data_IF_441188873198
#
_entry.id   IF_441188873198
#
_cell.length_a   1.000
_cell.length_b   1.000
_cell.length_c   1.000
_cell.angle_alpha   90.00
_cell.angle_beta   90.00
_cell.angle_gamma   90.00
#
_symmetry.space_group_name_H-M   'P 1'
#
loop_
_entity.id
_entity.type
_entity.pdbx_description
1 polymer ?
#
# COMPACT_ATOMS: atom_id res chain seq x y z
N UNK A 1 16.09 -5.29 -18.94
CA UNK A 1 14.59 -4.87 -19.97
C UNK A 1 13.38 -5.15 -18.01
N UNK A 2 13.08 -4.08 -18.11
CA UNK A 2 11.99 -3.69 -17.17
C UNK A 2 10.64 -5.03 -17.10
N UNK A 3 10.83 -5.57 -16.04
CA UNK A 3 10.32 -6.41 -15.89
C UNK A 3 8.63 -6.46 -16.29
N UNK A 4 7.58 -6.01 -16.67
CA UNK A 4 6.15 -6.14 -16.75
C UNK A 4 5.37 -6.29 -15.24
N UNK A 5 4.16 -5.35 -15.19
CA UNK A 5 3.64 -5.47 -14.01
C UNK A 5 3.25 -7.41 -13.51
N UNK A 6 2.58 -7.39 -14.47
CA UNK A 6 2.35 -9.34 -14.73
C UNK A 6 3.44 -10.04 -14.40
N UNK A 7 4.43 -10.13 -14.77
CA UNK A 7 5.60 -10.96 -14.45
C UNK A 7 6.14 -10.62 -13.47
N UNK A 8 5.97 -9.68 -12.49
CA UNK A 8 6.53 -9.22 -11.27
C UNK A 8 5.39 -9.90 -10.32
N UNK A 9 4.01 -9.53 -10.67
CA UNK A 9 2.99 -10.56 -9.63
C UNK A 9 2.99 -11.87 -9.50
N UNK A 10 3.48 -12.18 -10.94
CA UNK A 10 3.39 -14.05 -10.79
C UNK A 10 4.58 -14.42 -10.36
N UNK A 11 5.53 -13.69 -10.52
CA UNK A 11 7.12 -13.97 -9.61
C UNK A 11 6.94 -13.45 -8.34
N UNK A 12 6.16 -12.61 -7.27
CA UNK A 12 5.63 -12.61 -6.32
C UNK A 12 4.81 -13.69 -5.44
N UNK A 13 3.61 -13.91 -6.41
CA UNK A 13 2.37 -14.71 -6.12
C UNK A 13 3.19 -16.42 -6.03
N UNK A 14 4.48 -16.82 -7.09
CA UNK A 14 4.52 -18.10 -6.42
C UNK A 14 5.42 -18.22 -5.88
N UNK A 15 6.19 -17.15 -5.41
CA UNK A 15 7.24 -17.16 -4.46
C UNK A 15 6.23 -17.60 -2.60
N UNK A 16 5.52 -16.47 -2.68
CA UNK A 16 4.56 -16.94 -1.52
C UNK A 16 3.83 -18.24 -1.57
N UNK A 17 3.50 -18.74 -2.39
CA UNK A 17 3.17 -19.92 -2.81
C UNK A 17 4.47 -21.32 -2.06
N UNK A 18 5.63 -20.73 -2.04
CA UNK A 18 6.45 -21.24 -1.24
C UNK A 18 6.37 -21.36 0.04
N UNK A 19 6.12 -20.56 0.94
CA UNK A 19 6.30 -20.21 2.19
C UNK A 19 5.52 -21.25 2.87
N UNK A 20 5.62 -21.97 4.01
CA UNK A 20 5.05 -22.63 4.83
C UNK A 20 4.01 -22.06 5.41
N UNK A 21 2.75 -23.17 5.25
CA UNK A 21 1.19 -22.49 6.41
C UNK A 21 0.40 -21.33 4.77
N UNK A 22 1.13 -21.11 3.91
CA UNK A 22 0.17 -20.48 2.47
C UNK A 22 -0.72 -21.79 1.98
N UNK A 23 -1.69 -22.18 1.85
CA UNK A 23 -2.71 -22.76 1.14
C UNK A 23 -2.64 -22.47 0.02
N UNK A 24 -2.52 -21.24 -0.63
CA UNK A 24 -2.58 -20.91 -1.89
C UNK A 24 -2.79 -19.12 -1.56
N UNK A 25 -1.75 -18.52 -3.14
CA UNK A 25 -1.82 -17.42 -2.90
C UNK A 25 -2.95 -16.63 -4.33
N UNK A 26 -4.04 -16.02 -4.33
CA UNK A 26 -4.44 -15.71 -5.50
C UNK A 26 -4.43 -14.14 -6.08
N UNK A 27 -4.35 -13.52 -7.17
CA UNK A 27 -4.14 -12.01 -7.78
C UNK A 27 -5.36 -11.41 -8.13
N UNK A 28 -5.64 -10.43 -7.75
CA UNK A 28 -7.16 -10.22 -7.83
C UNK A 28 -7.27 -8.37 -8.44
N UNK A 29 -7.76 -7.49 -8.00
CA UNK A 29 -8.12 -5.92 -8.38
C UNK A 29 -7.46 -5.66 -9.88
N UNK A 30 -7.21 -4.91 -10.70
CA UNK A 30 -6.84 -3.98 -12.27
C UNK A 30 -6.43 -5.52 -12.89
N UNK A 31 -5.13 -6.27 -12.71
CA UNK A 31 -4.42 -7.06 -13.43
C UNK A 31 -5.16 -8.30 -13.41
N UNK A 32 -6.58 -8.73 -12.61
CA UNK A 32 -7.30 -9.44 -13.24
C UNK A 32 -8.40 -9.10 -14.14
N UNK A 33 -8.69 -7.66 -14.45
CA UNK A 33 -9.56 -7.19 -14.71
C UNK A 33 -9.09 -6.79 -16.17
N UNK A 34 -7.62 -6.95 -16.49
CA UNK A 34 -7.09 -6.61 -17.64
C UNK A 34 -7.06 -4.91 -17.84
N UNK A 35 -7.37 -4.07 -16.73
CA UNK A 35 -7.38 -2.97 -16.94
C UNK A 35 -6.09 -2.27 -16.00
N UNK A 36 -5.01 -2.81 -16.60
CA UNK A 36 -3.46 -2.15 -15.59
C UNK A 36 -3.16 -0.82 -16.56
N UNK A 37 -2.86 0.27 -15.70
CA UNK A 37 -1.74 1.53 -16.08
C UNK A 37 -1.04 1.63 -15.61
N UNK A 38 -0.09 2.82 -15.60
CA UNK A 38 1.19 3.62 -15.00
C UNK A 38 0.79 3.58 -13.20
N UNK A 39 -0.44 3.52 -13.06
CA UNK A 39 -1.02 3.86 -11.69
C UNK A 39 -1.32 2.38 -11.18
N UNK A 40 -1.13 1.09 -11.40
CA UNK A 40 -2.19 0.05 -11.29
C UNK A 40 -0.81 -0.75 -9.97
N UNK A 41 -1.47 -1.10 -8.81
CA UNK A 41 -0.78 -1.54 -8.06
C UNK A 41 -0.86 -3.12 -8.22
N UNK A 42 -0.09 -4.43 -7.08
CA UNK A 42 0.18 -5.49 -6.83
C UNK A 42 -1.05 -5.67 -6.08
N UNK A 43 -2.19 -6.44 -6.34
CA UNK A 43 -3.25 -7.10 -5.45
C UNK A 43 -2.78 -8.46 -5.06
N UNK A 44 -2.90 -9.22 -3.55
CA UNK A 44 -3.04 -10.38 -3.75
C UNK A 44 -3.48 -10.90 -2.43
N UNK A 45 -4.03 -11.67 -2.55
CA UNK A 45 -4.39 -12.36 -1.33
C UNK A 45 -4.31 -13.58 -1.14
N UNK A 46 -3.67 -13.72 0.38
CA UNK A 46 -2.81 -14.95 0.46
C UNK A 46 -3.73 -15.74 1.81
N UNK A 47 -4.48 -17.25 1.38
CA UNK A 47 -4.96 -17.97 2.73
C UNK A 47 -4.20 -18.46 3.21
N UNK A 48 -4.09 -18.51 4.90
CA UNK A 48 -2.92 -19.21 5.60
C UNK A 48 -4.22 -20.02 6.48
N UNK A 49 -5.73 -20.40 6.00
CA UNK A 49 -6.71 -21.43 6.28
C UNK A 49 -5.79 -22.61 7.55
N UNK A 50 -6.15 -22.60 8.75
CA UNK A 50 -5.34 -23.44 9.65
C UNK A 50 -4.59 -22.91 10.68
N UNK A 51 -4.21 -21.72 10.22
CA UNK A 51 -2.87 -20.72 11.19
C UNK A 51 -3.44 -19.51 11.45
N UNK A 52 -3.26 -18.49 12.30
CA UNK A 52 -3.64 -17.23 12.97
C UNK A 52 -2.95 -16.57 11.78
N UNK A 53 -4.03 -15.80 11.00
CA UNK A 53 -3.92 -14.74 9.92
C UNK A 53 -3.37 -13.18 10.70
N UNK A 54 -3.71 -12.90 11.90
CA UNK A 54 -3.28 -11.46 12.29
C UNK A 54 -1.97 -12.05 12.27
N UNK A 55 -1.40 -13.48 13.17
CA UNK A 55 -0.35 -13.31 13.23
C UNK A 55 0.55 -13.35 11.93
N UNK A 56 -0.10 -14.16 11.15
CA UNK A 56 0.77 -14.63 9.93
C UNK A 56 1.11 -13.21 9.17
N UNK A 57 0.36 -12.10 9.39
CA UNK A 57 0.40 -10.85 8.43
C UNK A 57 1.52 -10.05 8.99
N UNK A 58 2.15 -10.09 10.02
CA UNK A 58 3.45 -9.45 10.74
C UNK A 58 4.70 -10.05 9.67
N UNK A 59 4.65 -11.04 9.49
CA UNK A 59 5.92 -11.72 8.78
C UNK A 59 5.57 -11.73 7.63
N UNK A 60 4.67 -10.69 6.73
CA UNK A 60 4.62 -10.94 5.89
C UNK A 60 5.96 -10.21 4.99
N UNK A 61 6.05 -8.82 5.56
CA UNK A 61 6.91 -7.79 5.12
C UNK A 61 8.88 -8.39 5.08
N UNK A 62 8.71 -9.55 6.10
CA UNK A 62 9.68 -10.05 6.32
C UNK A 62 9.76 -11.42 5.14
N UNK A 63 8.99 -11.87 5.09
CA UNK A 63 9.17 -12.84 4.17
C UNK A 63 9.72 -12.23 2.51
N UNK A 64 8.67 -11.23 2.49
CA UNK A 64 8.59 -10.25 0.67
C UNK A 64 9.80 -10.11 0.96
N UNK A 65 10.73 -8.85 1.71
CA UNK A 65 11.78 -8.41 1.89
C UNK A 65 13.38 -9.31 1.61
N UNK A 66 13.01 -10.73 2.18
CA UNK A 66 14.24 -12.06 1.58
C UNK A 66 14.20 -11.94 -0.22
N UNK A 67 13.09 -11.74 -1.09
CA UNK A 67 13.51 -11.71 -2.63
C UNK A 67 13.34 -10.38 -3.21
N UNK A 68 12.42 -9.83 -2.52
CA UNK A 68 12.01 -8.11 -3.17
C UNK A 68 12.01 -7.31 -2.13
N UNK A 69 12.75 -6.92 -2.49
CA UNK A 69 13.38 -5.37 -1.69
C UNK A 69 12.06 -4.29 -1.42
N UNK A 70 11.37 -4.20 -0.67
CA UNK A 70 10.37 -3.38 -0.28
C UNK A 70 10.99 -1.91 0.58
N UNK A 71 10.63 -1.15 0.26
CA UNK A 71 10.99 0.69 0.99
C UNK A 71 10.19 0.58 2.65
N UNK A 72 9.10 0.24 2.54
CA UNK A 72 8.82 -0.02 4.04
C UNK A 72 7.14 -0.89 3.82
N UNK A 73 6.24 -1.00 4.97
CA UNK A 73 5.56 -1.37 4.98
C UNK A 73 4.54 -0.60 5.62
N UNK A 74 3.43 -0.46 5.84
CA UNK A 74 2.07 0.05 6.41
C UNK A 74 1.02 -1.22 6.49
N UNK A 75 0.42 -1.05 7.64
CA UNK A 75 -1.24 -1.79 8.05
C UNK A 75 -2.15 -1.12 7.33
N UNK A 76 -3.32 -1.62 7.28
CA UNK A 76 -4.77 -1.04 6.84
C UNK A 76 -5.30 -1.20 8.38
N UNK A 77 -5.03 -0.77 9.16
CA UNK A 77 -6.02 -1.19 10.80
C UNK A 77 -7.16 -0.59 10.46
N UNK A 78 -7.83 0.10 9.55
CA UNK A 78 -9.39 0.76 9.62
C UNK A 78 -9.95 -0.55 8.77
N UNK A 79 -9.60 -1.62 8.70
CA UNK A 79 -10.54 -2.72 8.10
C UNK A 79 -10.00 -3.65 8.67
N UNK A 80 -9.37 -3.96 9.58
CA UNK A 80 -9.79 -5.24 10.97
C UNK A 80 -10.56 -4.91 12.03
N UNK A 81 -11.62 -5.86 12.09
CA UNK A 81 -10.25 -7.22 12.18
C UNK A 81 -10.85 -8.35 10.72
N UNK A 82 -11.42 -8.19 9.82
CA UNK A 82 -12.69 -8.85 8.93
C UNK A 82 -11.36 -8.64 7.65
N UNK A 83 -10.34 -7.56 7.48
CA UNK A 83 -9.23 -7.77 6.67
C UNK A 83 -8.10 -7.59 7.57
N UNK A 84 -7.14 -8.42 7.01
CA UNK A 84 -5.46 -8.01 7.35
C UNK A 84 -4.82 -8.00 6.13
N UNK A 85 -4.60 -6.68 5.57
CA UNK A 85 -3.22 -5.97 4.74
C UNK A 85 -2.94 -5.56 5.25
N UNK A 86 -1.70 -5.79 4.33
CA UNK A 86 0.13 -4.81 4.50
C UNK A 86 0.00 -4.41 3.39
N UNK A 87 0.21 -3.08 3.00
CA UNK A 87 1.01 -2.62 1.88
C UNK A 87 2.40 -2.13 1.98
N UNK A 88 3.14 -2.49 0.70
CA UNK A 88 4.49 -2.32 0.52
C UNK A 88 4.63 -2.21 -0.72
N UNK A 89 5.49 -0.59 -0.55
CA UNK A 89 6.06 -0.12 -2.18
C UNK A 89 7.57 -0.77 -2.44
N UNK A 90 7.28 -1.71 -3.65
CA UNK A 90 8.53 -2.61 -3.45
C UNK A 90 9.44 -1.67 -4.89
N UNK A 91 9.51 -0.48 -5.41
CA UNK A 91 10.15 0.32 -6.16
C UNK A 91 10.73 1.67 -5.77
N UNK A 92 11.67 2.37 -5.73
CA UNK A 92 11.99 3.26 -5.58
C UNK A 92 11.67 4.23 -6.89
N UNK A 93 11.83 3.60 -8.14
CA UNK A 93 11.96 4.49 -9.39
C UNK A 93 9.85 4.72 -9.54
N UNK A 94 9.38 3.61 -9.15
CA UNK A 94 7.74 3.42 -9.61
C UNK A 94 6.90 3.51 -8.70
N UNK A 95 6.81 5.01 -7.56
CA UNK A 95 6.18 5.46 -6.55
C UNK A 95 4.15 4.28 -7.09
N UNK A 96 4.15 4.00 -7.65
CA UNK A 96 2.80 3.60 -7.53
C UNK A 96 2.79 2.02 -7.65
N UNK A 97 3.97 1.45 -7.68
CA UNK A 97 3.87 0.35 -7.80
C UNK A 97 4.20 -0.58 -5.97
N UNK A 98 2.97 -0.76 -5.62
CA UNK A 98 2.51 -1.36 -4.28
C UNK A 98 1.95 -2.58 -4.23
N UNK A 99 2.60 -3.07 -3.67
CA UNK A 99 1.91 -4.53 -3.18
C UNK A 99 1.38 -4.45 -1.75
N UNK A 100 0.17 -4.69 -2.48
CA UNK A 100 -1.04 -4.88 -1.26
C UNK A 100 -1.26 -6.36 -1.48
N UNK A 101 -0.88 -6.92 0.52
CA UNK A 101 -1.37 -8.34 0.19
C UNK A 101 -2.16 -8.59 1.82
N UNK A 102 -3.77 -8.86 1.05
CA UNK A 102 -4.60 -9.64 2.25
C UNK A 102 -4.49 -10.77 2.54
N UNK A 103 -4.39 -10.86 3.76
CA UNK A 103 -3.98 -12.24 4.72
C UNK A 103 -5.60 -12.26 5.36
N UNK A 104 -6.02 -13.74 4.55
CA UNK A 104 -6.80 -14.46 5.33
C UNK A 104 -7.26 -16.01 5.63
N UNK A 105 -7.96 -16.11 7.25
CA UNK A 105 -7.73 -17.82 7.25
C UNK A 105 -9.03 -18.01 6.97
N UNK A 106 -9.56 -19.05 7.60
CA UNK A 106 -10.58 -19.92 7.58
C UNK A 106 -10.69 -20.94 8.53
N UNK A 107 -11.31 -21.08 10.14
CA UNK A 107 -12.03 -20.08 10.36
C UNK A 107 -11.06 -18.68 10.30
N UNK A 108 -11.51 -18.00 10.20
CA UNK A 108 -10.77 -16.11 10.73
C UNK A 108 -10.21 -16.34 12.22
N UNK A 109 -9.17 -15.95 12.14
CA UNK A 109 -8.19 -16.44 13.43
C UNK A 109 -7.61 -14.59 13.90
N UNK A 110 -7.60 -14.09 14.78
CA UNK A 110 -7.26 -12.69 15.62
C UNK A 110 -6.83 -12.78 16.88
N UNK A 111 -5.63 -13.19 16.99
CA UNK A 111 -4.86 -12.95 18.05
C UNK A 111 -4.38 -11.79 18.30
N UNK A 112 -4.06 -11.17 16.89
CA UNK A 112 -3.72 -9.89 17.06
C UNK A 112 -4.77 -8.74 16.32
N UNK A 113 -4.81 -7.53 17.49
CA UNK A 113 -6.36 -6.91 17.05
C UNK A 113 -5.98 -5.51 16.38
N UNK A 114 -6.65 -4.51 16.14
CA UNK A 114 -6.54 -3.71 15.38
C UNK A 114 -5.31 -2.84 16.24
N UNK A 115 -5.67 -2.68 16.99
CA UNK A 115 -4.62 -2.22 18.40
C UNK A 115 -3.08 -2.20 17.57
N UNK A 116 -2.86 -3.41 18.20
CA UNK A 116 -1.42 -4.11 17.58
C UNK A 116 -1.03 -3.46 16.14
N UNK A 117 -1.56 -2.84 15.34
CA UNK A 117 -1.34 -2.48 13.82
C UNK A 117 -1.19 -0.95 14.03
N UNK A 118 -1.98 -0.39 14.93
CA UNK A 118 -1.58 1.07 15.17
C UNK A 118 -0.24 1.66 15.48
N UNK A 119 0.08 2.73 14.92
CA UNK A 119 0.83 3.81 14.80
C UNK A 119 2.58 3.34 14.73
N UNK A 120 2.56 2.22 13.82
CA UNK A 120 4.37 1.78 13.59
C UNK A 120 4.63 2.69 12.92
N UNK A 121 4.69 3.86 11.96
CA UNK A 121 5.70 4.50 11.63
C UNK A 121 4.67 5.74 10.57
N UNK A 122 4.58 6.96 11.82
CA UNK A 122 3.50 7.99 11.05
C UNK A 122 3.85 8.48 9.94
N UNK A 123 5.14 8.71 9.19
CA UNK A 123 6.06 8.85 7.87
C UNK A 123 5.70 7.68 6.77
N UNK A 124 5.85 6.70 7.49
CA UNK A 124 5.51 6.08 6.16
C UNK A 124 3.99 5.70 6.03
N UNK A 125 3.06 5.93 6.86
CA UNK A 125 1.24 5.91 6.85
C UNK A 125 1.15 7.10 6.03
N UNK A 126 1.23 8.30 6.27
CA UNK A 126 0.95 9.61 5.59
C UNK A 126 1.58 9.43 3.92
N UNK A 127 3.04 8.77 3.86
CA UNK A 127 3.42 8.22 2.21
C UNK A 127 2.61 7.47 1.66
N UNK A 128 2.45 6.52 2.08
CA UNK A 128 1.27 4.94 2.29
C UNK A 128 -0.69 5.52 1.35
N UNK A 129 -1.14 6.65 2.06
CA UNK A 129 -2.24 7.23 2.10
C UNK A 129 -2.05 7.79 1.11
N UNK A 130 -1.06 8.63 1.08
CA UNK A 130 -0.89 10.16 -0.28
C UNK A 130 -0.70 9.50 -1.25
N UNK A 131 -0.17 8.67 -1.52
CA UNK A 131 0.74 7.57 -2.92
C UNK A 131 -1.07 7.15 -3.11
N UNK A 132 -2.07 6.72 -2.87
CA UNK A 132 -3.60 5.98 -2.90
C UNK A 132 -4.24 7.13 -2.91
N UNK A 133 -4.46 7.84 -2.04
CA UNK A 133 -5.22 9.11 -2.08
C UNK A 133 -4.67 9.93 -3.78
N UNK A 134 -3.82 10.31 -4.14
CA UNK A 134 -3.09 10.64 -5.30
C UNK A 134 -3.27 10.25 -6.56
N UNK A 135 -3.28 9.09 -7.05
CA UNK A 135 -3.62 7.84 -7.51
C UNK A 135 -5.51 7.88 -8.17
N UNK A 136 -5.77 8.11 -6.97
CA UNK A 136 -7.30 8.17 -7.06
C UNK A 136 -8.26 9.63 -7.67
N UNK A 137 -7.45 10.17 -7.08
CA UNK A 137 -7.53 11.89 -7.82
C UNK A 137 -6.91 12.18 -9.32
N UNK A 138 -6.04 11.74 -9.33
CA UNK A 138 -5.47 11.65 -11.00
C UNK A 138 -6.17 10.73 -12.10
N UNK A 139 -6.74 9.73 -11.41
CA UNK A 139 -7.64 9.05 -12.18
C UNK A 139 -9.12 9.29 -12.13
N UNK A 140 -9.48 10.74 -11.59
CA UNK A 140 -10.79 10.98 -11.57
C UNK A 140 -11.71 10.60 -10.50
N UNK A 141 -11.61 9.49 -9.38
CA UNK A 141 -12.19 9.34 -8.76
C UNK A 141 -12.34 10.39 -7.32
N UNK A 142 -13.70 10.37 -6.70
CA UNK A 142 -13.85 10.89 -5.75
C UNK A 142 -13.27 10.38 -4.48
N UNK A 143 -11.82 11.17 -3.89
CA UNK A 143 -11.42 10.91 -2.74
C UNK A 143 -11.32 11.60 -2.22
N UNK A 144 -12.12 12.78 -2.10
CA UNK A 144 -12.35 14.09 -0.86
C UNK A 144 -12.04 13.83 0.25
N UNK A 145 -13.30 12.77 0.92
CA UNK A 145 -12.97 12.34 2.09
C UNK A 145 -11.61 11.32 2.88
N UNK A 146 -11.19 10.81 2.32
CA UNK A 146 -9.69 10.49 2.48
C UNK A 146 -8.64 11.55 2.16
N UNK A 147 -8.82 12.13 1.50
CA UNK A 147 -7.95 13.18 0.97
C UNK A 147 -7.93 13.88 2.62
N UNK A 148 -9.59 14.36 2.75
CA UNK A 148 -9.61 15.41 4.20
C UNK A 148 -8.62 14.80 5.06
N UNK A 149 -9.46 13.14 5.51
CA UNK A 149 -9.20 12.64 6.54
C UNK A 149 -7.29 12.37 6.61
N UNK A 150 -6.53 12.14 5.87
CA UNK A 150 -5.47 12.22 5.75
C UNK A 150 -4.84 13.83 6.28
N UNK A 151 -5.20 15.07 5.38
CA UNK A 151 -4.81 15.81 5.43
C UNK A 151 -4.97 16.58 6.88
N UNK A 152 -5.85 16.30 7.62
CA UNK A 152 -6.48 16.56 9.10
C UNK A 152 -5.47 15.97 10.04
N UNK A 153 -4.60 14.83 9.59
CA UNK A 153 -3.72 14.40 10.48
C UNK A 153 -2.23 15.79 10.66
N UNK A 154 -2.19 16.55 9.55
CA UNK A 154 -0.89 17.44 9.35
C UNK A 154 -1.58 19.04 9.81
N UNK A 155 -2.89 19.16 9.33
CA UNK A 155 -3.27 20.83 9.23
C UNK A 155 -4.49 20.65 9.83
N UNK A 156 -5.18 21.81 10.35
CA UNK A 156 -6.23 22.55 11.09
C UNK A 156 -6.94 22.91 10.05
N UNK A 157 -6.90 23.87 9.23
CA UNK A 157 -7.63 24.55 7.96
C UNK A 157 -8.19 23.48 6.91
N UNK A 158 -9.20 23.96 6.49
CA UNK A 158 -9.92 23.40 5.29
C UNK A 158 -9.65 24.25 3.83
N UNK A 159 -9.19 23.34 2.86
CA UNK A 159 -8.60 23.82 1.16
C UNK A 159 -9.44 22.71 0.97
N UNK A 160 -9.41 23.11 -1.16
CA UNK A 160 -10.11 22.11 -1.33
C UNK A 160 -9.02 21.13 -2.29
N UNK A 161 -9.63 19.74 -2.15
CA UNK A 161 -8.85 18.83 -2.38
C UNK A 161 -7.64 18.35 -3.09
N UNK A 162 -7.83 19.53 -4.31
CA UNK A 162 -6.43 19.72 -4.51
C UNK A 162 -5.14 20.37 -3.85
N UNK A 163 -5.63 21.06 -3.58
CA UNK A 163 -4.61 22.05 -2.43
C UNK A 163 -4.25 21.23 -1.32
N UNK A 164 -5.40 20.40 -0.60
CA UNK A 164 -4.83 19.41 0.34
C UNK A 164 -3.66 18.39 -0.31
N UNK A 165 -3.92 17.74 -1.64
CA UNK A 165 -2.63 16.73 -1.86
C UNK A 165 -1.33 17.89 -1.82
N UNK A 166 -1.33 18.80 -2.64
CA UNK A 166 -0.40 20.11 -2.60
C UNK A 166 0.45 20.07 -1.72
N UNK A 167 -0.28 20.09 -0.32
CA UNK A 167 0.22 20.76 0.97
C UNK A 167 0.91 19.77 1.17
N UNK A 168 0.18 18.44 1.56
CA UNK A 168 0.68 17.32 1.78
C UNK A 168 2.08 16.61 1.33
N UNK A 169 2.03 16.97 -0.05
CA UNK A 169 3.02 16.67 -0.54
C UNK A 169 4.63 17.07 -0.33
N UNK A 170 4.41 18.47 -0.19
CA UNK A 170 5.25 19.89 0.48
C UNK A 170 5.42 19.37 1.35
N UNK A 171 4.66 19.08 2.75
CA UNK A 171 4.90 18.56 3.80
C UNK A 171 5.46 17.40 4.21
N UNK A 172 5.51 16.34 3.58
CA UNK A 172 6.02 15.27 3.35
C UNK A 172 7.57 15.35 2.56
N UNK A 173 7.85 16.07 1.58
CA UNK A 173 9.46 16.54 1.12
C UNK A 173 9.92 17.09 2.13
N UNK A 174 9.60 18.16 2.88
CA UNK A 174 10.32 18.55 4.14
C UNK A 174 10.39 17.40 5.15
N UNK A 175 9.22 16.83 5.73
CA UNK A 175 9.22 15.73 7.03
C UNK A 175 9.36 14.37 7.02
N UNK A 176 9.47 14.01 5.43
CA UNK A 176 9.99 12.32 5.63
C UNK A 176 11.60 12.29 5.88
N UNK A 177 11.91 11.58 6.48
CA UNK A 177 13.43 10.70 6.21
C UNK A 177 14.18 11.00 5.20
N UNK A 178 15.48 11.17 4.83
CA UNK A 178 16.09 11.20 3.89
C UNK A 178 16.20 10.19 2.98
N UNK A 179 15.83 8.72 3.42
CA UNK A 179 15.28 7.38 2.56
C UNK A 179 14.37 7.16 1.58
N UNK A 180 13.55 8.24 1.73
CA UNK A 180 12.20 8.35 0.98
C UNK A 180 11.92 9.33 0.21
N UNK A 181 13.25 10.59 0.47
CA UNK A 181 13.26 11.79 -0.85
C UNK A 181 13.34 11.34 -2.07
N UNK A 182 13.62 9.89 -2.21
CA UNK A 182 13.93 9.85 -3.70
C UNK A 182 12.86 8.98 -4.35
N UNK A 183 11.47 8.33 -3.54
CA UNK A 183 10.97 7.92 -3.81
C UNK A 183 9.64 8.65 -4.02
N UNK A 184 9.48 10.12 -3.34
CA UNK A 184 8.48 10.72 -3.24
C UNK A 184 9.12 11.37 -4.72
N UNK A 185 9.84 11.95 -4.74
CA UNK A 185 10.64 12.83 -5.89
C UNK A 185 10.24 12.63 -7.32
N UNK A 186 10.11 10.90 -7.28
CA UNK A 186 9.33 10.65 -8.34
C UNK A 186 7.58 11.06 -8.98
N UNK A 187 6.88 11.41 -7.86
CA UNK A 187 5.81 11.48 -7.88
C UNK A 187 5.72 13.22 -8.14
N UNK A 188 5.25 12.31 -9.75
CA UNK A 188 5.15 14.22 -10.23
C UNK A 188 3.90 14.77 -10.06
N UNK A 189 4.05 15.70 -9.22
CA UNK A 189 2.59 16.65 -8.33
C UNK A 189 1.93 17.74 -9.85
N UNK A 190 3.04 17.69 -10.54
CA UNK A 190 2.16 18.28 -11.99
C UNK A 190 0.91 17.84 -12.10
N UNK A 191 1.20 16.49 -12.79
CA UNK A 191 -0.21 15.67 -12.77
C UNK A 191 -1.09 16.19 -12.04
N UNK A 192 -1.78 16.95 -10.95
CA UNK A 192 -2.47 17.05 -9.94
C UNK A 192 -2.92 18.18 -10.88
N UNK A 193 -1.66 19.35 -11.47
CA UNK A 193 -2.17 20.51 -11.63
C UNK A 193 -2.73 20.91 -13.08
N UNK A 194 -2.57 19.76 -13.92
CA UNK A 194 -3.40 19.67 -15.14
C UNK A 194 -4.68 19.17 -15.49
N UNK A 195 -5.08 18.53 -14.11
CA UNK A 195 -6.58 18.19 -13.70
C UNK A 195 -7.31 19.01 -13.14
#
# INVERSE_FOLDING_TARGET
MEKTLIAITVEIKEYIETVNKVKFCRIFGSITKGKTNKYSDIDLEVDVSGNDNSIFITLIPEIINNKFPILFYDYAPSLMPEQYIVSMPISEDNPFLILDIKCIANPHMMTLRKENFMNINKYTHIIKVFVANFKHYIRGDDCSNEVLRMYKKLYTNEVNTKEMLIKTYKWLQVNADKKYKKYLSNINIEDIKNI
#
